data_IF_824238750299
#
_entry.id   IF_824238750299
#
_cell.length_a   1.000
_cell.length_b   1.000
_cell.length_c   1.000
_cell.angle_alpha   90.00
_cell.angle_beta   90.00
_cell.angle_gamma   90.00
#
_symmetry.space_group_name_H-M   'P 1'
#
loop_
_entity.id
_entity.type
_entity.pdbx_description
1 polymer ?
#
# COMPACT_ATOMS: atom_id res chain seq x y z
N UNK A 1 -17.14 8.69 2.46
CA UNK A 1 -15.52 9.04 2.89
C UNK A 1 -14.89 8.28 3.88
N UNK A 2 -14.12 7.14 2.96
CA UNK A 2 -13.52 5.97 4.07
C UNK A 2 -12.89 6.11 5.28
N UNK A 3 -13.02 5.62 6.15
CA UNK A 3 -12.04 6.02 7.39
C UNK A 3 -10.31 5.13 7.12
N UNK A 4 -9.76 6.45 6.71
CA UNK A 4 -8.18 5.89 6.53
C UNK A 4 -7.48 5.91 8.01
N UNK A 5 -6.74 4.72 8.23
CA UNK A 5 -6.73 5.33 9.44
C UNK A 5 -5.00 4.93 9.07
N UNK A 6 -4.32 6.23 9.91
CA UNK A 6 -2.81 6.55 9.73
C UNK A 6 -1.95 5.93 10.79
N UNK A 7 -0.75 5.24 10.49
CA UNK A 7 0.56 5.29 12.02
C UNK A 7 1.15 6.27 11.14
N UNK A 8 1.86 6.74 12.46
CA UNK A 8 2.62 7.78 12.23
C UNK A 8 3.91 7.54 13.59
N UNK A 9 5.23 7.02 13.00
CA UNK A 9 6.47 6.82 13.34
C UNK A 9 7.50 7.97 13.29
N UNK A 10 7.80 8.58 14.22
CA UNK A 10 8.20 9.47 14.58
C UNK A 10 9.88 8.99 14.27
N UNK A 11 10.67 9.85 13.63
CA UNK A 11 11.94 9.40 13.14
C UNK A 11 12.80 10.04 14.65
N UNK A 12 14.17 9.66 15.38
CA UNK A 12 14.77 10.12 16.32
C UNK A 12 15.98 11.22 15.35
N UNK A 13 15.29 12.14 16.70
CA UNK A 13 16.25 13.92 16.22
C UNK A 13 17.28 13.55 15.93
N UNK A 14 18.08 14.56 14.51
CA UNK A 14 18.82 14.11 13.12
C UNK A 14 18.95 12.79 12.73
N UNK A 15 18.30 11.76 12.95
CA UNK A 15 18.24 10.95 11.68
C UNK A 15 18.02 11.48 10.28
N UNK A 16 18.67 11.35 9.69
CA UNK A 16 18.30 11.46 8.27
C UNK A 16 17.99 10.05 7.08
N UNK A 17 16.74 9.68 7.29
CA UNK A 17 16.21 8.49 6.50
C UNK A 17 16.44 8.81 5.23
N UNK A 18 17.33 8.02 4.94
CA UNK A 18 18.10 8.27 3.00
C UNK A 18 16.42 7.23 2.49
N UNK A 19 16.63 7.40 1.13
CA UNK A 19 15.33 6.88 0.65
C UNK A 19 15.26 5.54 1.02
N UNK A 20 16.50 4.70 1.08
CA UNK A 20 16.27 3.56 1.21
C UNK A 20 15.87 3.01 2.52
N UNK A 21 16.44 3.72 3.34
CA UNK A 21 15.53 3.60 4.67
C UNK A 21 14.71 3.73 4.99
N UNK A 22 13.65 4.84 4.52
CA UNK A 22 12.16 4.70 4.25
C UNK A 22 11.58 3.65 3.47
N UNK A 23 12.22 3.06 2.24
CA UNK A 23 11.40 1.65 1.91
C UNK A 23 11.74 0.88 2.35
N UNK A 24 12.90 0.63 3.31
CA UNK A 24 12.78 0.00 4.49
C UNK A 24 12.06 -0.60 5.61
N UNK A 25 11.69 0.13 5.94
CA UNK A 25 10.35 0.46 7.19
C UNK A 25 9.51 0.42 6.45
N UNK A 26 8.94 0.60 5.40
CA UNK A 26 7.39 0.52 4.49
C UNK A 26 7.41 -1.09 4.44
N UNK A 27 8.48 -1.57 3.66
CA UNK A 27 8.24 -3.09 3.66
C UNK A 27 8.51 -3.92 5.35
N UNK A 28 8.99 -2.93 5.94
CA UNK A 28 8.62 -4.07 7.66
C UNK A 28 7.13 -3.62 7.52
N UNK A 29 6.40 -2.18 7.25
CA UNK A 29 5.02 -2.33 8.03
C UNK A 29 4.41 -2.85 7.08
N UNK A 30 4.65 -3.36 5.55
CA UNK A 30 3.74 -4.22 4.93
C UNK A 30 3.51 -5.56 5.29
N UNK A 31 5.36 -6.22 6.11
CA UNK A 31 5.22 -7.26 5.88
C UNK A 31 4.70 -7.54 7.68
N UNK A 32 4.26 -6.72 8.58
CA UNK A 32 3.40 -6.41 9.82
C UNK A 32 2.19 -6.31 9.72
N UNK A 33 1.55 -5.21 8.45
CA UNK A 33 -0.10 -5.46 8.04
C UNK A 33 -0.29 -6.92 7.75
N UNK A 34 0.34 -6.84 6.24
CA UNK A 34 -0.13 -8.77 5.85
C UNK A 34 -0.26 -9.38 7.35
N UNK A 35 0.97 -9.47 7.67
CA UNK A 35 0.64 -10.63 9.38
C UNK A 35 -1.17 -10.52 10.07
N UNK A 36 -0.80 -9.23 10.32
CA UNK A 36 -2.05 -8.88 11.51
C UNK A 36 -3.74 -8.92 10.83
N UNK A 37 -3.77 -8.59 9.69
CA UNK A 37 -5.09 -8.48 8.87
C UNK A 37 -5.38 -9.72 8.50
N UNK A 38 -4.58 -11.00 9.29
CA UNK A 38 -5.18 -12.50 8.59
C UNK A 38 -6.13 -12.82 7.51
N UNK A 39 -5.33 -12.97 6.35
CA UNK A 39 -5.91 -13.23 5.43
C UNK A 39 -7.84 -14.08 5.80
N UNK A 40 -8.68 -13.59 5.87
CA UNK A 40 -10.04 -14.66 6.48
C UNK A 40 -10.52 -15.64 5.21
N UNK A 41 -11.08 -16.73 5.63
CA UNK A 41 -11.35 -17.86 4.87
C UNK A 41 -12.16 -17.32 3.92
N UNK A 42 -13.02 -16.33 3.78
CA UNK A 42 -13.94 -15.48 2.79
C UNK A 42 -13.49 -15.31 1.87
N UNK A 43 -11.89 -14.44 2.12
CA UNK A 43 -11.08 -13.77 1.00
C UNK A 43 -10.81 -14.77 -0.08
N UNK A 44 -9.77 -15.65 1.05
CA UNK A 44 -9.27 -17.07 -0.23
C UNK A 44 -10.40 -17.90 -0.75
N UNK A 45 -12.12 -17.90 -0.31
CA UNK A 45 -13.05 -18.23 -1.05
C UNK A 45 -13.26 -17.70 -2.55
N UNK A 46 -13.61 -16.11 -1.61
CA UNK A 46 -13.64 -15.31 -3.22
C UNK A 46 -12.08 -15.49 -4.07
N UNK A 47 -11.20 -15.39 -4.14
CA UNK A 47 -10.26 -15.16 -5.18
C UNK A 47 -10.47 -16.97 -5.40
N UNK A 48 -10.21 -17.91 -5.16
CA UNK A 48 -10.78 -19.04 -5.70
C UNK A 48 -12.16 -19.23 -6.62
N UNK A 49 -13.10 -18.71 -6.32
CA UNK A 49 -14.56 -18.34 -6.87
C UNK A 49 -13.89 -17.62 -8.88
N UNK A 50 -13.33 -16.43 -8.17
CA UNK A 50 -12.70 -15.72 -9.27
C UNK A 50 -11.83 -16.55 -10.31
N UNK A 51 -11.15 -17.48 -9.35
CA UNK A 51 -9.49 -18.11 -10.57
C UNK A 51 -10.36 -18.99 -11.45
N UNK A 52 -11.74 -19.76 -10.39
CA UNK A 52 -12.68 -21.02 -11.64
C UNK A 52 -13.26 -20.31 -12.38
N UNK A 53 -13.48 -19.06 -12.61
CA UNK A 53 -14.41 -18.37 -13.59
C UNK A 53 -13.38 -17.67 -14.72
N UNK A 54 -11.77 -18.32 -14.02
CA UNK A 54 -10.99 -17.77 -14.98
C UNK A 54 -10.02 -16.46 -15.24
N UNK A 55 -10.51 -15.58 -14.39
CA UNK A 55 -9.97 -14.32 -13.68
C UNK A 55 -8.61 -14.80 -13.16
N UNK A 56 -7.26 -13.82 -13.23
CA UNK A 56 -6.51 -14.23 -12.77
C UNK A 56 -6.04 -12.82 -11.89
N UNK A 57 -6.29 -13.91 -10.66
CA UNK A 57 -6.08 -12.73 -8.87
C UNK A 57 -4.78 -12.60 -8.47
N UNK A 58 -4.70 -11.13 -7.95
CA UNK A 58 -3.30 -10.89 -7.91
C UNK A 58 -3.47 -9.94 -6.49
N UNK A 59 -3.14 -10.49 -5.11
CA UNK A 59 -3.10 -9.70 -4.34
C UNK A 59 -1.93 -9.31 -3.53
N UNK A 60 -1.62 -8.00 -3.25
CA UNK A 60 -0.27 -7.58 -2.83
C UNK A 60 -0.14 -6.62 -2.18
N UNK A 61 0.50 -6.05 -1.54
CA UNK A 61 0.57 -3.92 -1.01
C UNK A 61 0.64 -3.53 -2.63
N UNK A 62 0.20 -1.95 -3.01
CA UNK A 62 0.13 -1.26 -3.95
C UNK A 62 0.57 -0.01 -3.32
N UNK A 63 1.75 0.84 -4.07
CA UNK A 63 2.12 2.08 -4.00
C UNK A 63 0.59 2.99 -4.41
N UNK A 64 0.30 4.34 -3.20
CA UNK A 64 -0.21 5.09 -3.44
C UNK A 64 0.22 6.82 -3.68
N UNK A 65 0.19 6.96 -4.91
CA UNK A 65 0.61 8.34 -5.15
C UNK A 65 -0.44 9.65 -4.73
N UNK A 66 -0.17 10.78 -3.74
CA UNK A 66 -1.13 11.22 -3.49
C UNK A 66 -0.44 12.53 -3.67
N UNK A 67 -1.36 13.37 -4.93
CA UNK A 67 -1.01 15.05 -5.24
C UNK A 67 -1.84 15.83 -4.50
N UNK A 68 -1.40 16.69 -4.24
CA UNK A 68 -2.50 18.26 -3.84
C UNK A 68 -2.19 19.07 -3.75
N UNK A 69 -3.09 19.97 -4.72
CA UNK A 69 -2.77 21.70 -4.80
C UNK A 69 -3.66 22.16 -4.41
N UNK A 70 -3.81 23.13 -3.51
CA UNK A 70 -5.29 23.39 -2.67
C UNK A 70 -6.52 22.65 -2.61
N UNK A 71 -7.61 23.00 -2.94
CA UNK A 71 -8.65 21.75 -2.52
C UNK A 71 -8.66 20.82 -3.81
N UNK A 72 -7.62 20.56 -4.89
CA UNK A 72 -7.62 19.30 -5.76
C UNK A 72 -6.87 18.69 -5.40
N UNK A 73 -7.10 17.42 -5.04
CA UNK A 73 -5.88 15.76 -4.94
C UNK A 73 -6.27 15.06 -5.73
N UNK A 74 -5.38 14.86 -6.56
CA UNK A 74 -5.04 13.47 -7.66
C UNK A 74 -4.72 12.03 -6.92
N UNK A 75 -4.58 10.99 -7.07
CA UNK A 75 -4.16 9.92 -6.73
C UNK A 75 -4.06 9.15 -7.81
N UNK A 76 -3.13 8.13 -7.78
CA UNK A 76 -2.27 7.19 -8.11
C UNK A 76 -2.30 6.16 -7.53
N UNK A 77 -2.25 4.70 -8.40
CA UNK A 77 -1.74 3.42 -8.17
C UNK A 77 -0.58 2.74 -8.76
N UNK A 78 0.11 2.40 -8.22
CA UNK A 78 1.38 1.55 -8.98
C UNK A 78 2.01 0.40 -8.56
N UNK A 79 3.09 -0.71 -8.89
CA UNK A 79 3.49 -1.12 -8.44
C UNK A 79 4.63 -1.08 -7.43
N UNK A 80 5.33 -0.24 -8.10
CA UNK A 80 6.73 0.50 -7.65
C UNK A 80 6.32 2.23 -6.90
N UNK A 81 7.22 2.86 -6.55
CA UNK A 81 6.53 4.27 -6.18
C UNK A 81 6.94 4.86 -7.59
N UNK A 82 7.67 4.92 -8.88
CA UNK A 82 7.83 5.27 -9.82
C UNK A 82 6.76 5.60 -10.48
N UNK A 83 6.05 4.23 -10.61
CA UNK A 83 5.13 3.86 -11.77
C UNK A 83 3.65 4.53 -11.37
N UNK A 84 3.62 4.59 -9.54
CA UNK A 84 2.24 5.26 -9.08
C UNK A 84 2.63 7.12 -9.37
N UNK A 85 4.22 7.31 -8.99
CA UNK A 85 4.42 9.01 -9.59
C UNK A 85 3.96 9.09 -11.04
N UNK A 86 4.46 8.20 -12.26
CA UNK A 86 3.87 8.23 -13.56
C UNK A 86 2.36 8.07 -13.69
N UNK A 87 1.73 7.99 -12.67
CA UNK A 87 0.59 7.66 -13.17
C UNK A 87 -0.69 8.89 -12.59
N UNK A 88 -0.30 9.99 -11.97
CA UNK A 88 -0.43 11.27 -11.44
C UNK A 88 -0.57 12.22 -12.79
#
# INVERSE_FOLDING_TARGET
MANTQFIEIPLPDGARASRMDLELLKAMLHAIVNLHFEWGSESEKMIQELEHDGWSVHVGPTWLALCRRGESLEQATGRTPDEAIARL
#
